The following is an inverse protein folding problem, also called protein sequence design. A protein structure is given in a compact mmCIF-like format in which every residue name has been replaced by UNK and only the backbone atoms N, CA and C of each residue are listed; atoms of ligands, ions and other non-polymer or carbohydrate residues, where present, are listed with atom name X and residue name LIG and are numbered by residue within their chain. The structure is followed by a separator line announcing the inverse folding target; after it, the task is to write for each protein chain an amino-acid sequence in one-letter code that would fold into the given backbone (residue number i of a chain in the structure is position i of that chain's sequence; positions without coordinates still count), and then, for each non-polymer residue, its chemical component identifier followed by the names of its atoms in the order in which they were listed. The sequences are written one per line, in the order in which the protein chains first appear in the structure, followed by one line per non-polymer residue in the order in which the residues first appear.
data_IF_707597254078
#
_entry.id   IF_707597254078
#
_cell.length_a   1.000
_cell.length_b   1.000
_cell.length_c   1.000
_cell.angle_alpha   90.00
_cell.angle_beta   90.00
_cell.angle_gamma   90.00
#
_symmetry.space_group_name_H-M   'P 1'
#
loop_
_entity.id
_entity.type
_entity.pdbx_description
1 polymer ?
#
# COMPACT_ATOMS: atom_id res chain seq x y z
N UNK A 1 -9.45 -15.82 22.79
CA UNK A 1 -8.49 -14.47 22.79
C UNK A 1 -8.38 -14.51 21.18
N UNK A 2 -9.11 -14.63 19.90
CA UNK A 2 -8.66 -14.65 18.37
C UNK A 2 -9.21 -13.51 17.80
N UNK A 3 -10.49 -12.76 18.88
CA UNK A 3 -10.84 -11.69 18.11
C UNK A 3 -10.22 -10.08 17.89
N UNK A 4 -8.97 -9.84 18.08
CA UNK A 4 -8.60 -8.96 17.94
C UNK A 4 -8.04 -8.71 16.35
N UNK A 5 -7.54 -10.45 15.45
CA UNK A 5 -7.58 -9.95 14.50
C UNK A 5 -8.18 -9.60 13.52
N UNK A 6 -9.63 -10.40 13.60
CA UNK A 6 -10.45 -9.80 12.46
C UNK A 6 -10.93 -8.66 13.04
N UNK A 7 -11.14 -8.19 13.92
CA UNK A 7 -12.10 -6.59 14.37
C UNK A 7 -10.23 -5.81 13.44
N UNK A 8 -9.42 -6.10 13.73
CA UNK A 8 -8.38 -4.92 12.97
C UNK A 8 -8.48 -5.33 12.15
N UNK A 9 -8.73 -6.01 11.14
CA UNK A 9 -8.59 -6.53 9.55
C UNK A 9 -10.18 -5.64 8.97
N UNK A 10 -10.90 -5.83 10.11
CA UNK A 10 -12.59 -5.26 9.68
C UNK A 10 -12.41 -3.60 9.62
N UNK A 11 -11.26 -2.77 10.79
CA UNK A 11 -11.17 -1.60 11.25
C UNK A 11 -10.30 -1.21 9.91
N UNK A 12 -9.37 -1.86 9.46
CA UNK A 12 -8.45 -1.77 8.04
C UNK A 12 -9.00 -1.19 7.01
N UNK A 13 -10.30 -1.97 6.67
CA UNK A 13 -11.17 -2.09 5.80
C UNK A 13 -11.85 -1.22 5.56
N UNK A 14 -12.59 -1.02 7.14
CA UNK A 14 -13.29 0.46 7.28
C UNK A 14 -12.63 1.68 6.39
N UNK A 15 -11.13 2.09 7.19
CA UNK A 15 -10.71 3.31 6.83
C UNK A 15 -10.29 2.98 5.49
N UNK A 16 -9.57 2.05 5.35
CA UNK A 16 -9.72 1.98 3.30
C UNK A 16 -10.51 2.26 2.56
N UNK A 17 -12.18 1.99 3.00
CA UNK A 17 -13.24 2.41 2.24
C UNK A 17 -13.58 4.06 2.49
N UNK A 18 -13.53 4.15 3.79
CA UNK A 18 -13.70 5.63 3.92
C UNK A 18 -12.48 6.89 2.97
N UNK A 19 -11.09 6.44 3.32
CA UNK A 19 -9.86 7.25 2.47
C UNK A 19 -10.29 6.70 1.04
N UNK A 20 -11.36 5.83 0.52
CA UNK A 20 -11.45 5.86 -1.00
C UNK A 20 -12.51 6.35 -1.36
N UNK A 21 -13.24 6.71 -0.91
CA UNK A 21 -14.74 7.27 -1.06
C UNK A 21 -14.14 9.05 -0.58
N UNK A 22 -13.40 9.08 0.44
CA UNK A 22 -13.33 10.50 0.00
C UNK A 22 -11.82 11.19 -1.02
N UNK A 23 -11.17 10.04 -1.83
CA UNK A 23 -10.48 10.53 -2.53
C UNK A 23 -11.06 10.39 -4.00
N UNK A 24 -12.36 9.29 -3.79
CA UNK A 24 -13.07 9.51 -5.25
C UNK A 24 -13.81 10.74 -5.27
N UNK A 25 -14.49 11.20 -4.39
CA UNK A 25 -15.26 12.50 -4.18
C UNK A 25 -14.51 13.56 -4.62
N UNK A 26 -13.09 13.80 -3.91
CA UNK A 26 -12.25 14.66 -4.35
C UNK A 26 -11.44 14.89 -5.96
N UNK A 27 -11.42 13.64 -6.33
CA UNK A 27 -10.80 13.67 -7.99
C UNK A 27 -12.30 14.01 -8.82
N UNK A 28 -13.33 13.34 -8.42
CA UNK A 28 -14.39 13.62 -9.34
C UNK A 28 -14.34 15.58 -9.42
N UNK A 29 -14.56 15.88 -8.13
CA UNK A 29 -15.02 17.36 -7.97
C UNK A 29 -13.82 18.26 -8.72
N UNK A 30 -12.68 17.67 -8.54
CA UNK A 30 -11.44 18.50 -9.42
C UNK A 30 -11.42 18.22 -10.78
N UNK A 31 -12.44 16.81 -11.13
CA UNK A 31 -12.28 16.61 -12.30
C UNK A 31 -13.62 18.17 -13.21
N UNK A 32 -14.65 17.89 -12.36
CA UNK A 32 -15.78 18.54 -12.83
C UNK A 32 -15.66 20.47 -12.38
N UNK A 33 -14.81 20.74 -11.50
CA UNK A 33 -13.89 22.06 -11.12
C UNK A 33 -13.21 22.56 -12.29
N UNK A 34 -12.15 21.61 -12.43
CA UNK A 34 -10.75 22.55 -13.24
C UNK A 34 -10.62 20.80 -14.05
N UNK A 35 -11.04 20.41 -14.75
CA UNK A 35 -10.48 19.32 -16.05
C UNK A 35 -9.27 19.33 -15.87
N UNK A 36 -8.26 20.19 -16.03
CA UNK A 36 -6.74 20.29 -16.89
C UNK A 36 -5.63 20.53 -15.55
N UNK A 37 -5.99 20.63 -14.66
CA UNK A 37 -5.41 20.38 -13.28
C UNK A 37 -5.89 19.02 -12.38
N UNK A 38 -6.80 18.64 -12.88
CA UNK A 38 -6.97 17.22 -11.78
C UNK A 38 -6.16 16.17 -12.41
N UNK A 39 -5.56 15.74 -13.29
CA UNK A 39 -4.46 14.93 -13.29
C UNK A 39 -3.14 15.43 -12.80
N UNK A 40 -3.19 16.32 -11.72
CA UNK A 40 -2.07 16.81 -11.26
C UNK A 40 -2.50 16.94 -9.56
N UNK A 41 -3.73 16.79 -9.52
CA UNK A 41 -4.06 16.39 -8.04
C UNK A 41 -3.82 15.70 -7.38
N UNK A 42 -3.20 15.93 -6.28
CA UNK A 42 -2.35 14.87 -5.07
C UNK A 42 -3.40 14.83 -4.17
N UNK A 43 -3.66 13.51 -3.55
CA UNK A 43 -4.85 12.80 -2.35
C UNK A 43 -4.00 12.92 -1.02
N UNK A 44 -4.05 13.34 0.10
CA UNK A 44 -3.41 13.25 1.15
C UNK A 44 -4.54 12.10 2.17
N UNK A 45 -4.78 10.88 2.66
CA UNK A 45 -5.53 10.28 3.15
C UNK A 45 -4.87 10.39 4.56
N UNK A 46 -4.41 11.23 5.11
CA UNK A 46 -4.27 11.60 6.54
C UNK A 46 -4.59 10.59 7.32
N UNK A 47 -5.91 10.92 8.41
CA UNK A 47 -6.06 10.61 8.96
C UNK A 47 -7.07 8.90 8.61
N UNK A 48 -7.50 9.19 7.33
CA UNK A 48 -8.36 7.53 6.80
C UNK A 48 -6.88 7.04 6.17
N UNK A 49 -5.52 7.16 6.39
CA UNK A 49 -4.32 6.33 6.37
C UNK A 49 -4.72 4.56 6.87
N UNK A 50 -4.69 4.19 6.35
CA UNK A 50 -4.35 2.32 6.74
C UNK A 50 -3.13 2.27 6.76
N UNK A 51 -2.04 2.73 6.89
CA UNK A 51 -0.81 2.44 7.15
C UNK A 51 -0.05 2.11 8.53
N UNK A 52 -1.21 2.55 9.24
CA UNK A 52 -0.69 1.91 10.62
C UNK A 52 -1.27 0.63 10.90
N UNK A 53 -2.42 0.05 10.21
CA UNK A 53 -2.63 -1.24 10.05
C UNK A 53 -1.80 -2.39 9.12
N UNK A 54 -0.96 -1.81 9.06
CA UNK A 54 0.13 -2.78 7.78
C UNK A 54 0.51 -3.86 8.81
N UNK A 55 1.16 -5.06 8.52
CA UNK A 55 1.43 -6.06 9.11
C UNK A 55 0.66 -6.74 10.36
N UNK A 56 -0.46 -6.45 10.33
CA UNK A 56 -1.45 -7.07 11.66
C UNK A 56 -1.68 -8.29 10.70
N UNK A 57 -0.85 -8.69 9.83
CA UNK A 57 -1.58 -10.59 9.48
C UNK A 57 -0.04 -10.60 8.92
N UNK A 58 0.82 -10.75 9.75
CA UNK A 58 2.33 -11.80 9.93
C UNK A 58 2.09 -13.17 10.32
N UNK A 59 1.55 -13.42 8.88
CA UNK A 59 1.52 -14.84 9.05
C UNK A 59 2.83 -15.49 9.24
N UNK A 60 3.22 -15.94 10.05
CA UNK A 60 4.55 -16.67 10.53
C UNK A 60 5.29 -18.09 9.58
N UNK A 61 4.12 -18.66 8.99
CA UNK A 61 4.55 -19.61 7.73
C UNK A 61 4.86 -18.95 6.56
N UNK A 62 4.28 -17.72 6.43
CA UNK A 62 5.23 -16.97 5.39
C UNK A 62 5.99 -15.71 4.87
N UNK A 63 7.03 -16.32 6.16
CA UNK A 63 8.55 -16.11 6.53
C UNK A 63 9.44 -17.02 5.05
N UNK A 64 9.51 -16.02 3.86
CA UNK A 64 10.36 -16.08 2.55
C UNK A 64 11.70 -16.50 3.64
N UNK A 65 11.75 -17.90 3.01
CA UNK A 65 13.22 -18.62 3.44
C UNK A 65 14.05 -17.62 2.97
N UNK A 66 14.55 -16.79 3.51
CA UNK A 66 16.00 -16.11 2.77
C UNK A 66 17.22 -16.67 2.58
N UNK A 67 16.83 -17.28 1.02
CA UNK A 67 17.96 -18.02 0.56
C UNK A 67 19.02 -17.17 0.20
N UNK A 68 20.17 -17.43 1.19
CA UNK A 68 21.54 -17.05 1.16
C UNK A 68 22.39 -17.04 -0.02
N UNK A 69 22.23 -16.57 -1.44
CA UNK A 69 22.96 -17.22 -2.74
C UNK A 69 22.39 -16.21 -3.44
N UNK A 70 23.23 -15.28 -2.80
CA UNK A 70 23.87 -14.27 -4.28
C UNK A 70 25.17 -13.44 -3.73
N UNK A 71 25.99 -14.09 -3.73
CA UNK A 71 27.48 -14.30 -3.84
C UNK A 71 28.37 -14.76 -4.77
N UNK A 72 28.15 -14.19 -5.97
CA UNK A 72 29.49 -14.77 -7.00
C UNK A 72 28.36 -14.09 -8.14
N UNK A 73 28.66 -13.43 -8.71
CA UNK A 73 28.51 -12.55 -10.05
C UNK A 73 30.00 -12.65 -10.44
N UNK A 74 30.48 -13.91 -11.12
CA UNK A 74 31.85 -14.12 -11.42
C UNK A 74 31.57 -12.85 -12.78
N UNK A 75 33.27 -12.52 -12.90
CA UNK A 75 33.18 -11.16 -14.16
C UNK A 75 33.30 -11.96 -15.01
N UNK A 76 32.70 -11.62 -15.93
CA UNK A 76 32.76 -11.91 -17.68
C UNK A 76 34.14 -11.50 -18.21
N UNK A 77 34.94 -11.96 -18.72
CA UNK A 77 36.14 -10.94 -19.19
C UNK A 77 35.66 -10.45 -20.39
N UNK A 78 35.65 -9.42 -20.94
CA UNK A 78 35.60 -8.09 -22.04
C UNK A 78 36.13 -8.78 -23.10
N UNK A 79 35.76 -9.04 -23.81
CA UNK A 79 36.01 -9.96 -25.70
C UNK A 79 36.58 -8.49 -25.59
N UNK A 80 37.53 -8.33 -26.49
CA UNK A 80 38.35 -7.41 -27.61
C UNK A 80 37.32 -6.52 -28.50
#
# INVERSE_FOLDING_TARGET
MDQTKRELRQQKREIKRAGGKRRRRLLKQGLAERPDEATHTEFDFGRSSSAKLNGIDRDSTRQRRSHPEATESKALPDPF
#
